data_IF_619480171411
#
_entry.id   IF_619480171411
#
_cell.length_a   1.000
_cell.length_b   1.000
_cell.length_c   1.000
_cell.angle_alpha   90.00
_cell.angle_beta   90.00
_cell.angle_gamma   90.00
#
_symmetry.space_group_name_H-M   'P 1'
#
loop_
_entity.id
_entity.type
_entity.pdbx_description
1 polymer ?
#
# COMPACT_ATOMS: atom_id res chain seq x y z
N UNK A 1 -7.35 -17.23 -2.45
CA UNK A 1 -6.22 -15.65 -2.01
C UNK A 1 -5.28 -15.53 -0.99
N UNK A 2 -5.64 -15.76 0.50
CA UNK A 2 -4.79 -15.90 1.43
C UNK A 2 -3.57 -16.56 0.95
N UNK A 3 -3.56 -17.73 0.55
CA UNK A 3 -2.14 -18.32 -0.16
C UNK A 3 -1.33 -17.90 -1.02
N UNK A 4 -1.88 -17.31 -2.00
CA UNK A 4 -1.62 -16.23 -2.99
C UNK A 4 -0.84 -14.93 -2.49
N UNK A 5 -1.70 -14.28 -1.49
CA UNK A 5 -1.27 -13.66 -1.03
C UNK A 5 -0.17 -13.51 0.05
N UNK A 6 0.18 -14.72 0.76
CA UNK A 6 1.51 -15.21 1.27
C UNK A 6 2.74 -15.22 0.51
N UNK A 7 2.43 -16.05 -0.80
CA UNK A 7 3.20 -16.17 -1.73
C UNK A 7 3.80 -14.79 -2.17
N UNK A 8 3.05 -13.64 -2.77
CA UNK A 8 3.58 -12.71 -2.68
C UNK A 8 4.41 -11.73 -1.68
N UNK A 9 4.16 -12.36 0.03
CA UNK A 9 4.71 -11.59 0.85
C UNK A 9 6.32 -12.15 0.99
N UNK A 10 6.19 -13.42 0.78
CA UNK A 10 7.43 -14.51 0.67
C UNK A 10 8.81 -14.13 -0.61
N UNK A 11 7.74 -13.38 -1.67
CA UNK A 11 8.67 -13.07 -2.55
C UNK A 11 9.33 -11.26 -2.09
N UNK A 12 8.57 -10.54 -1.61
CA UNK A 12 9.07 -9.54 -1.18
C UNK A 12 9.63 -9.73 0.01
N UNK A 13 9.89 -10.59 0.76
CA UNK A 13 10.54 -10.88 1.71
C UNK A 13 12.22 -11.17 0.95
N UNK A 14 12.01 -12.28 -0.23
CA UNK A 14 12.95 -12.60 -1.10
C UNK A 14 13.78 -11.24 -1.90
N UNK A 15 12.68 -10.52 -2.12
CA UNK A 15 13.56 -9.11 -3.07
C UNK A 15 13.93 -8.51 -1.66
N UNK A 16 13.62 -8.01 -0.88
CA UNK A 16 13.94 -7.21 -0.05
C UNK A 16 15.23 -7.66 0.73
N UNK A 17 15.83 -8.84 0.48
CA UNK A 17 16.70 -9.68 1.10
C UNK A 17 17.97 -9.34 0.19
N UNK A 18 17.08 -9.28 -0.71
CA UNK A 18 18.54 -9.76 -1.98
C UNK A 18 18.84 -8.67 -3.28
N UNK A 19 17.81 -7.63 -3.42
CA UNK A 19 18.02 -6.29 -3.71
C UNK A 19 17.69 -5.28 -2.82
N UNK A 20 18.44 -4.12 -3.09
CA UNK A 20 18.98 -3.12 -2.13
C UNK A 20 17.52 -2.37 -2.63
N UNK A 21 16.83 -1.51 -1.47
CA UNK A 21 15.60 -0.30 -2.08
C UNK A 21 16.90 0.80 -2.31
N UNK A 22 17.61 0.96 -1.54
CA UNK A 22 19.02 1.67 -1.92
C UNK A 22 19.63 2.12 -3.34
N UNK A 23 19.76 2.73 -4.44
CA UNK A 23 20.94 3.29 -5.18
C UNK A 23 22.27 3.62 -4.45
N UNK A 24 22.71 1.89 -4.25
CA UNK A 24 23.76 1.92 -3.44
C UNK A 24 24.97 3.07 -3.95
N UNK A 25 25.45 2.98 -5.19
CA UNK A 25 25.99 4.12 -6.04
C UNK A 25 26.19 5.37 -5.43
N UNK A 26 25.07 5.98 -5.31
CA UNK A 26 24.24 7.22 -4.98
C UNK A 26 24.52 7.14 -3.70
N UNK A 27 24.67 6.42 -2.72
CA UNK A 27 24.39 6.40 -1.45
C UNK A 27 26.19 6.41 -0.87
N UNK A 28 26.77 5.30 -1.44
CA UNK A 28 28.09 5.66 -1.14
C UNK A 28 29.13 6.56 -1.73
N UNK A 29 28.79 7.51 -2.73
CA UNK A 29 29.16 8.80 -3.19
C UNK A 29 28.75 9.82 -2.69
N UNK A 30 27.72 9.50 -1.43
CA UNK A 30 27.79 10.48 -0.41
C UNK A 30 27.77 10.22 0.63
N UNK A 31 28.07 9.37 1.10
CA UNK A 31 28.68 8.62 2.70
C UNK A 31 30.02 9.21 2.22
N UNK A 32 30.45 9.02 1.31
CA UNK A 32 32.26 9.39 0.73
C UNK A 32 32.40 11.23 1.34
N UNK A 33 31.49 11.52 0.43
CA UNK A 33 31.31 13.53 0.45
C UNK A 33 31.07 13.90 1.54
N UNK A 34 30.25 13.37 2.25
CA UNK A 34 29.70 13.62 3.70
C UNK A 34 30.60 13.41 5.09
N UNK A 35 31.63 12.64 4.39
CA UNK A 35 32.40 11.59 5.63
C UNK A 35 31.27 11.22 7.41
N UNK A 36 30.40 10.77 6.50
CA UNK A 36 29.48 10.15 7.56
C UNK A 36 30.22 8.76 7.86
N UNK A 37 30.38 8.25 9.00
CA UNK A 37 31.23 7.07 9.60
C UNK A 37 30.33 6.08 10.35
N UNK A 38 29.27 7.19 11.23
CA UNK A 38 28.05 6.46 12.34
C UNK A 38 27.03 6.29 11.58
N UNK A 39 25.96 5.49 12.37
CA UNK A 39 24.71 5.35 12.06
C UNK A 39 23.80 6.52 12.17
N UNK A 40 24.46 6.88 13.04
CA UNK A 40 23.75 7.91 13.42
C UNK A 40 23.50 9.56 12.73
N UNK A 41 24.93 9.51 12.02
CA UNK A 41 25.38 10.56 10.89
C UNK A 41 24.59 10.18 9.94
N UNK A 42 24.39 8.47 9.44
CA UNK A 42 23.46 8.46 8.46
C UNK A 42 22.01 8.98 8.75
N UNK A 43 21.32 8.47 9.64
CA UNK A 43 19.91 8.24 10.08
C UNK A 43 19.92 9.67 9.84
N UNK A 44 20.57 10.85 10.64
CA UNK A 44 20.42 12.64 10.27
C UNK A 44 20.38 12.85 9.07
N UNK A 45 21.13 12.67 7.77
CA UNK A 45 20.90 12.95 6.51
C UNK A 45 19.77 12.08 6.02
N UNK A 46 19.48 11.11 6.20
CA UNK A 46 18.26 10.46 5.77
C UNK A 46 16.89 11.28 6.12
N UNK A 47 16.95 11.53 7.32
CA UNK A 47 15.49 12.46 7.82
C UNK A 47 15.92 14.19 7.34
N UNK A 48 17.34 14.51 7.06
CA UNK A 48 17.21 15.89 6.44
C UNK A 48 17.04 15.57 4.65
N UNK A 49 17.24 14.16 4.48
CA UNK A 49 17.09 14.15 2.86
C UNK A 49 15.66 14.28 2.47
N UNK A 50 15.11 13.39 3.41
CA UNK A 50 13.42 13.55 3.20
C UNK A 50 12.98 14.70 3.32
N UNK A 51 13.34 15.34 4.31
CA UNK A 51 12.96 16.97 4.69
C UNK A 51 13.16 18.08 3.64
N UNK A 52 14.07 18.02 2.32
CA UNK A 52 14.56 18.36 1.49
C UNK A 52 14.01 17.56 0.44
N UNK A 53 13.58 16.70 0.52
CA UNK A 53 12.72 16.12 -0.78
C UNK A 53 13.90 15.28 -1.80
N UNK A 54 15.11 15.08 -1.28
CA UNK A 54 16.13 14.55 -2.01
C UNK A 54 15.90 13.07 -2.02
N UNK A 55 15.71 12.32 -0.93
CA UNK A 55 15.63 11.26 -0.70
C UNK A 55 15.12 10.30 -2.00
N UNK A 56 14.52 10.47 -2.95
CA UNK A 56 14.37 9.94 -4.11
C UNK A 56 15.52 9.35 -5.30
N UNK A 57 16.46 10.78 -5.10
CA UNK A 57 17.72 10.61 -5.69
C UNK A 57 18.78 9.20 -5.31
N UNK A 58 18.35 8.83 -3.95
CA UNK A 58 18.95 7.90 -3.27
C UNK A 58 18.27 6.22 -3.70
N UNK A 59 17.32 6.42 -3.59
CA UNK A 59 16.74 5.23 -3.92
C UNK A 59 16.63 4.60 -5.24
N UNK A 60 16.42 3.46 -5.63
CA UNK A 60 16.52 2.85 -6.44
C UNK A 60 15.15 2.42 -7.16
N UNK A 61 14.65 3.31 -8.00
CA UNK A 61 13.23 3.59 -8.48
C UNK A 61 12.54 1.91 -8.96
N UNK A 62 13.40 1.24 -9.45
CA UNK A 62 12.82 0.14 -10.37
C UNK A 62 12.90 -0.92 -9.14
N UNK A 63 13.61 -0.95 -8.08
CA UNK A 63 13.62 -2.12 -7.14
C UNK A 63 12.56 -1.72 -6.04
N UNK A 64 12.34 -0.88 -5.71
CA UNK A 64 11.11 0.08 -4.97
C UNK A 64 9.77 0.19 -5.71
N UNK A 65 9.74 0.41 -7.13
CA UNK A 65 8.17 0.05 -7.81
C UNK A 65 8.37 -2.01 -7.83
N UNK A 66 9.34 -2.79 -7.87
CA UNK A 66 8.64 -3.86 -7.43
C UNK A 66 8.44 -4.32 -6.81
N UNK A 67 9.04 -3.34 -5.24
CA UNK A 67 8.75 -4.15 -3.98
C UNK A 67 7.08 -3.51 -4.06
N UNK A 68 6.57 -2.46 -4.13
CA UNK A 68 5.61 -1.79 -4.02
C UNK A 68 4.20 -3.04 -4.46
N UNK A 69 4.70 -3.48 -6.08
CA UNK A 69 3.87 -4.28 -6.61
C UNK A 69 3.64 -5.41 -5.80
N UNK A 70 5.02 -6.34 -5.58
CA UNK A 70 4.91 -6.93 -4.32
C UNK A 70 3.84 -6.94 -3.02
N UNK A 71 4.25 -6.21 -2.21
CA UNK A 71 3.32 -5.24 -1.16
C UNK A 71 1.72 -5.45 -1.60
N UNK A 72 1.35 -4.85 -2.77
CA UNK A 72 -0.13 -4.44 -3.13
C UNK A 72 -0.78 -6.14 -3.69
N UNK A 73 0.13 -7.11 -4.30
CA UNK A 73 -0.36 -8.38 -4.41
C UNK A 73 -0.81 -9.12 -3.18
N UNK A 74 0.11 -8.76 -2.30
CA UNK A 74 -0.08 -9.45 -0.99
C UNK A 74 -1.11 -9.19 -0.15
N UNK A 75 -1.35 -7.65 0.08
CA UNK A 75 -1.91 -6.96 0.54
C UNK A 75 -3.96 -7.78 -0.02
N UNK A 76 -3.63 -6.87 -1.30
CA UNK A 76 -4.39 -7.13 -1.92
C UNK A 76 -5.29 -8.45 -1.30
N UNK A 77 -4.88 -9.55 -1.85
CA UNK A 77 -4.94 -11.11 -1.59
C UNK A 77 -5.19 -11.13 -0.31
N UNK A 78 -4.62 -11.04 0.44
CA UNK A 78 -4.57 -11.03 2.27
C UNK A 78 -5.64 -10.35 2.44
N UNK A 79 -6.29 -9.21 2.00
CA UNK A 79 -7.29 -8.56 2.46
C UNK A 79 -8.70 -8.71 2.17
N UNK A 80 -8.58 -9.10 0.92
CA UNK A 80 -9.51 -10.15 0.24
C UNK A 80 -9.60 -11.22 0.66
N UNK A 81 -9.37 -12.03 0.87
CA UNK A 81 -9.10 -13.12 1.23
C UNK A 81 -10.07 -13.65 2.69
N UNK A 82 -9.18 -12.15 3.60
CA UNK A 82 -10.06 -12.22 5.09
C UNK A 82 -11.36 -12.20 5.02
N UNK A 83 -11.70 -11.10 3.75
CA UNK A 83 -12.77 -10.58 3.64
C UNK A 83 -13.89 -11.57 3.41
N UNK A 84 -13.75 -12.26 2.60
CA UNK A 84 -14.64 -13.36 2.08
C UNK A 84 -14.55 -14.35 2.92
N UNK A 85 -13.86 -14.55 3.69
CA UNK A 85 -13.52 -15.78 4.86
C UNK A 85 -14.62 -15.02 6.07
N UNK A 86 -14.52 -13.89 6.53
CA UNK A 86 -15.62 -12.90 7.55
C UNK A 86 -17.44 -13.04 6.95
N UNK A 87 -17.46 -12.51 5.68
CA UNK A 87 -18.41 -12.59 4.85
C UNK A 87 -19.19 -13.92 4.90
N UNK A 88 -18.46 -15.57 4.76
CA UNK A 88 -18.86 -16.41 5.14
C UNK A 88 -19.38 -16.89 6.34
N UNK A 89 -18.51 -16.47 7.43
CA UNK A 89 -18.93 -17.13 8.60
C UNK A 89 -19.78 -15.93 9.73
N UNK A 90 -20.21 -14.83 9.09
CA UNK A 90 -21.00 -14.14 9.81
C UNK A 90 -22.22 -13.47 9.06
N UNK A 91 -21.99 -13.55 8.02
CA UNK A 91 -22.78 -12.59 6.74
C UNK A 91 -23.62 -13.33 6.04
N UNK A 92 -23.24 -14.50 5.44
CA UNK A 92 -23.89 -15.01 4.49
C UNK A 92 -24.31 -16.46 4.86
N UNK A 93 -25.28 -17.34 4.93
CA UNK A 93 -25.61 -18.35 4.42
C UNK A 93 -24.63 -19.29 3.80
N UNK A 94 -24.55 -20.50 4.53
CA UNK A 94 -23.35 -21.29 4.12
C UNK A 94 -23.30 -21.30 2.78
N UNK A 95 -24.26 -21.32 2.06
CA UNK A 95 -24.57 -21.67 0.22
C UNK A 95 -24.30 -20.69 -0.74
N UNK A 96 -24.03 -19.24 0.21
CA UNK A 96 -24.36 -18.24 -0.43
C UNK A 96 -22.65 -17.91 -1.10
N UNK A 97 -22.32 -17.28 -2.12
CA UNK A 97 -21.01 -17.39 -2.45
C UNK A 97 -20.73 -16.02 -2.43
N UNK A 98 -19.70 -15.39 -1.21
CA UNK A 98 -18.91 -14.23 -1.37
C UNK A 98 -18.70 -13.73 -2.45
N UNK A 99 -18.95 -12.17 -2.12
CA UNK A 99 -18.78 -11.49 -3.67
C UNK A 99 -17.35 -10.91 -3.51
N UNK A 100 -16.41 -11.63 -4.57
CA UNK A 100 -14.89 -11.38 -4.64
C UNK A 100 -14.72 -9.78 -5.50
N UNK A 101 -15.74 -9.18 -5.76
CA UNK A 101 -15.45 -7.47 -6.27
C UNK A 101 -15.35 -7.04 -5.31
N UNK A 102 -16.36 -6.80 -4.07
CA UNK A 102 -16.03 -5.91 -2.36
C UNK A 102 -15.04 -6.47 -2.54
N UNK A 103 -14.85 -7.40 -1.81
CA UNK A 103 -13.39 -7.95 -1.17
C UNK A 103 -11.82 -7.79 -2.06
N UNK A 104 -12.02 -7.95 -3.19
CA UNK A 104 -10.59 -7.06 -3.83
C UNK A 104 -10.87 -5.74 -3.88
N UNK A 105 -12.14 -5.04 -4.00
CA UNK A 105 -11.84 -3.16 -4.08
C UNK A 105 -11.50 -2.43 -2.52
N UNK A 106 -11.81 -3.49 -1.42
CA UNK A 106 -11.28 -3.05 -0.26
C UNK A 106 -9.72 -3.27 0.09
N UNK A 107 -9.81 -4.62 -0.16
CA UNK A 107 -7.94 -4.84 -0.39
C UNK A 107 -7.05 -3.58 -1.22
N UNK A 108 -7.86 -3.27 -2.57
CA UNK A 108 -7.21 -2.06 -3.33
C UNK A 108 -7.19 -0.70 -2.50
N UNK A 109 -8.61 -0.26 -1.88
CA UNK A 109 -8.41 0.78 -1.09
C UNK A 109 -7.28 1.30 -0.10
N UNK A 110 -7.58 -0.32 0.78
CA UNK A 110 -6.37 -0.40 1.96
C UNK A 110 -4.69 -0.11 1.28
N UNK A 111 -4.42 -0.82 0.20
CA UNK A 111 -3.35 -0.89 -0.17
C UNK A 111 -2.46 0.63 -1.02
N UNK A 112 -4.15 1.39 -1.46
CA UNK A 112 -3.48 2.56 -1.82
C UNK A 112 -3.81 3.73 -0.89
N UNK A 113 -3.99 3.31 0.55
CA UNK A 113 -4.41 4.05 1.85
C UNK A 113 -2.42 3.90 2.02
N UNK A 114 -2.32 2.86 2.46
CA UNK A 114 -0.70 2.35 2.76
C UNK A 114 0.43 3.08 1.89
N UNK A 115 -0.24 2.75 0.44
CA UNK A 115 1.29 3.74 -0.51
C UNK A 115 0.66 5.01 -0.22
N UNK A 116 -0.13 5.58 0.09
CA UNK A 116 -0.11 7.16 0.20
C UNK A 116 0.51 7.88 1.44
N UNK A 117 0.23 7.14 2.47
CA UNK A 117 1.31 7.05 3.60
C UNK A 117 2.85 7.47 3.33
N UNK A 118 3.09 5.93 2.77
CA UNK A 118 4.60 5.76 2.50
C UNK A 118 5.14 6.99 1.87
N UNK A 119 4.49 7.09 0.69
CA UNK A 119 4.94 8.12 -0.41
C UNK A 119 4.47 9.93 0.67
N UNK A 120 3.46 9.95 0.88
CA UNK A 120 3.19 11.34 1.91
C UNK A 120 4.98 11.38 3.29
N UNK A 121 5.09 10.06 3.70
CA UNK A 121 6.38 10.03 4.36
C UNK A 121 7.84 10.26 3.99
N UNK A 122 7.89 9.92 2.74
CA UNK A 122 9.37 10.59 1.66
C UNK A 122 9.07 11.91 0.94
N UNK A 123 8.06 12.15 1.25
CA UNK A 123 8.08 13.97 0.85
C UNK A 123 7.98 14.68 2.05
N UNK A 124 8.32 13.81 3.19
CA UNK A 124 8.53 14.80 4.55
C UNK A 124 7.11 15.33 5.58
N UNK A 125 5.87 14.99 4.47
CA UNK A 125 4.64 15.39 4.55
C UNK A 125 3.84 14.85 5.61
N UNK A 126 4.18 13.63 6.13
CA UNK A 126 3.64 12.38 7.09
C UNK A 126 2.95 13.35 8.27
N UNK A 127 2.51 14.28 8.48
CA UNK A 127 1.83 15.19 9.31
C UNK A 127 0.54 13.88 9.86
N UNK A 128 -0.50 14.06 11.07
CA UNK A 128 -1.38 13.24 11.50
C UNK A 128 -2.14 13.73 10.91
N UNK A 129 -3.09 15.45 10.26
CA UNK A 129 -4.05 16.14 9.35
C UNK A 129 -3.61 15.47 8.04
N UNK A 130 -2.91 14.82 7.48
CA UNK A 130 -2.74 14.56 5.93
C UNK A 130 -2.59 13.20 6.33
N UNK A 131 -2.34 12.68 7.11
CA UNK A 131 -2.78 10.75 7.15
C UNK A 131 -4.42 10.95 7.14
N UNK A 132 -4.77 12.05 7.90
CA UNK A 132 -6.62 11.42 8.24
C UNK A 132 -6.83 12.34 6.93
N UNK A 133 -6.86 13.43 6.38
CA UNK A 133 -7.19 13.72 4.91
C UNK A 133 -7.08 12.15 4.10
N UNK A 134 -6.02 11.68 3.91
CA UNK A 134 -6.12 10.15 3.25
C UNK A 134 -6.87 9.29 3.75
N UNK A 135 -7.35 9.07 4.82
CA UNK A 135 -8.10 8.65 5.62
C UNK A 135 -9.94 9.01 4.95
N UNK A 136 -10.10 10.00 4.79
CA UNK A 136 -11.22 10.63 4.88
C UNK A 136 -11.40 10.53 3.06
N UNK A 137 -10.37 10.67 2.45
CA UNK A 137 -10.70 10.30 0.91
C UNK A 137 -10.99 9.05 0.75
N UNK A 138 -10.10 7.70 1.19
CA UNK A 138 -10.64 6.46 0.72
C UNK A 138 -11.99 5.95 1.69
N UNK A 139 -12.77 6.44 2.49
CA UNK A 139 -13.67 6.99 3.13
C UNK A 139 -15.19 7.61 2.13
N UNK A 140 -14.72 8.29 1.27
CA UNK A 140 -15.49 8.83 0.91
C UNK A 140 -15.43 8.65 -0.81
N UNK A 141 -14.37 8.13 -1.48
CA UNK A 141 -14.14 7.03 -2.59
C UNK A 141 -14.81 5.59 -2.62
N UNK A 142 -14.98 5.11 -1.22
CA UNK A 142 -16.04 3.52 -0.92
C UNK A 142 -17.23 4.10 -0.67
N UNK A 143 -17.57 5.10 0.22
CA UNK A 143 -19.08 5.50 0.11
C UNK A 143 -19.45 5.90 -1.52
N UNK A 144 -18.83 6.76 -2.54
CA UNK A 144 -19.52 7.19 -3.83
C UNK A 144 -19.45 6.07 -4.52
N UNK A 145 -18.65 4.62 -4.13
CA UNK A 145 -18.81 3.47 -4.95
C UNK A 145 -20.39 2.76 -4.58
N UNK A 146 -20.26 2.72 -3.26
CA UNK A 146 -21.16 2.14 -2.54
C UNK A 146 -22.88 2.51 -2.88
N UNK A 147 -23.06 3.82 -2.84
CA UNK A 147 -24.08 4.40 -3.30
C UNK A 147 -24.55 4.17 -4.58
N UNK A 148 -23.19 4.71 -5.76
CA UNK A 148 -23.85 3.94 -7.11
C UNK A 148 -24.36 2.77 -7.12
N UNK A 149 -24.34 1.61 -6.73
CA UNK A 149 -24.40 0.25 -6.89
C UNK A 149 -25.45 0.07 -6.43
N UNK A 150 -26.09 0.72 -5.02
CA UNK A 150 -27.67 0.39 -4.38
C UNK A 150 -28.12 1.03 -5.78
N UNK A 151 -28.45 2.53 -6.53
CA UNK A 151 -29.49 2.93 -7.18
C UNK A 151 -29.06 2.39 -8.79
N UNK A 152 -28.52 1.48 -9.23
CA UNK A 152 -28.18 0.48 -10.46
C UNK A 152 -28.93 -0.59 -9.70
N UNK A 153 -29.21 -0.79 -8.74
CA UNK A 153 -30.14 -1.81 -8.60
C UNK A 153 -31.39 -2.08 -8.38
N UNK A 154 -31.73 -0.07 -7.73
CA UNK A 154 -33.10 0.17 -7.83
C UNK A 154 -33.96 0.01 -8.98
N UNK A 155 -33.19 0.79 -9.87
CA UNK A 155 -33.36 0.80 -11.56
C UNK A 155 -33.97 -0.44 -12.71
N UNK A 156 -32.99 -1.51 -11.94
CA UNK A 156 -33.14 -2.71 -12.42
C UNK A 156 -34.56 -3.58 -11.89
N UNK A 157 -34.73 -3.23 -10.84
CA UNK A 157 -36.44 -3.62 -10.45
C UNK A 157 -37.60 -3.00 -10.94
N UNK A 158 -37.02 -1.95 -10.86
CA UNK A 158 -38.39 -0.94 -11.56
C UNK A 158 -38.56 -1.77 -12.96
N UNK A 159 -38.19 -2.18 -13.97
CA UNK A 159 -38.13 -2.43 -15.33
C UNK A 159 -38.09 -3.85 -15.50
N UNK A 160 -38.35 -4.14 -14.36
CA UNK A 160 -38.40 -5.85 -14.26
C UNK A 160 -39.51 -6.50 -13.93
#
# INVERSE_FOLDING_TARGET
MILAGIIFLLLLLYVVNTQSPWDLQQVDGVLERYSITTNEEFSAFIDDSVRLGQIWTLIDEKNLSVMLLMLGGGVICIVAGVHMVLDKLFVKRFYEKPDMRYAVRRGVLLYLFLVGLLLLKFIGGLLWYNALAILVLVIAVEYAFSSGNRVRTETRTDNA
#
